data_IF_674785821086
#
_entry.id   IF_674785821086
#
_cell.length_a   1.000
_cell.length_b   1.000
_cell.length_c   1.000
_cell.angle_alpha   90.00
_cell.angle_beta   90.00
_cell.angle_gamma   90.00
#
_symmetry.space_group_name_H-M   'P 1'
#
loop_
_entity.id
_entity.type
_entity.pdbx_description
1 polymer ?
#
# COMPACT_ATOMS: atom_id res chain seq x y z
N UNK A 1 -31.12 -11.34 -8.36
CA UNK A 1 -29.69 -11.36 -8.55
C UNK A 1 -28.84 -10.92 -7.24
N UNK A 2 -27.35 -11.82 -6.86
CA UNK A 2 -26.84 -11.39 -5.71
C UNK A 2 -26.32 -10.10 -5.85
N UNK A 3 -26.65 -9.35 -5.04
CA UNK A 3 -25.69 -8.17 -4.58
C UNK A 3 -24.64 -8.77 -4.03
N UNK A 4 -22.97 -9.20 -5.08
CA UNK A 4 -21.85 -9.23 -4.32
C UNK A 4 -21.64 -7.89 -4.08
N UNK A 5 -21.80 -7.98 -1.64
CA UNK A 5 -20.81 -7.29 -1.34
C UNK A 5 -19.89 -7.29 -1.94
N UNK A 6 -19.09 -6.40 -2.39
CA UNK A 6 -18.22 -6.29 -3.50
C UNK A 6 -17.16 -5.86 -2.11
N UNK A 7 -16.36 -6.52 -0.90
CA UNK A 7 -15.53 -5.85 -0.16
C UNK A 7 -14.67 -4.71 -0.89
N UNK A 8 -14.83 -3.48 -0.24
CA UNK A 8 -14.16 -2.32 -0.81
C UNK A 8 -12.56 -2.57 -0.75
N UNK A 9 -12.42 -3.51 -0.39
CA UNK A 9 -11.02 -3.62 -0.42
C UNK A 9 -10.36 -5.02 -1.23
N UNK A 10 -11.16 -5.26 -2.04
CA UNK A 10 -11.24 -6.45 -3.57
C UNK A 10 -10.44 -5.10 -4.55
N UNK A 11 -12.06 -4.34 -4.31
CA UNK A 11 -12.31 -3.85 -5.34
C UNK A 11 -11.46 -2.67 -5.66
N UNK A 12 -10.11 -2.07 -4.08
CA UNK A 12 -9.29 -1.54 -4.36
C UNK A 12 -8.15 -2.10 -4.61
N UNK A 13 -8.24 -3.55 -4.28
CA UNK A 13 -6.70 -4.30 -4.85
C UNK A 13 -6.95 -4.19 -6.30
N UNK A 14 -8.38 -4.46 -7.01
CA UNK A 14 -8.37 -4.48 -8.68
C UNK A 14 -8.17 -3.33 -9.07
N UNK A 15 -8.19 -1.92 -8.89
CA UNK A 15 -7.91 -0.64 -9.47
C UNK A 15 -6.11 -0.39 -8.97
N UNK A 16 -5.72 -0.59 -7.97
CA UNK A 16 -4.83 -0.77 -7.96
C UNK A 16 -3.96 -1.71 -9.06
N UNK A 17 -4.21 -3.16 -9.24
CA UNK A 17 -3.56 -4.16 -10.21
C UNK A 17 -3.56 -3.51 -11.64
N UNK A 18 -4.83 -2.99 -11.89
CA UNK A 18 -4.79 -2.00 -13.13
C UNK A 18 -4.13 -1.21 -13.35
N UNK A 19 -4.36 -0.36 -12.31
CA UNK A 19 -3.39 1.02 -12.55
C UNK A 19 -1.67 0.54 -12.94
N UNK A 20 -1.37 -1.00 -11.80
CA UNK A 20 -0.11 -0.86 -12.63
C UNK A 20 0.10 -1.38 -13.35
N UNK A 21 -0.79 -2.16 -13.71
CA UNK A 21 -0.91 -2.64 -15.21
C UNK A 21 0.06 -3.80 -15.79
N UNK A 22 0.24 -5.40 -15.93
CA UNK A 22 0.92 -6.21 -16.80
C UNK A 22 2.42 -5.90 -16.77
N UNK A 23 2.87 -4.74 -17.05
CA UNK A 23 4.44 -4.37 -17.18
C UNK A 23 4.71 -4.26 -16.16
N UNK A 24 4.70 -3.54 -15.04
CA UNK A 24 5.01 -3.24 -13.86
C UNK A 24 4.74 -4.66 -13.13
N UNK A 25 3.94 -5.34 -13.01
CA UNK A 25 3.88 -6.35 -12.76
C UNK A 25 4.99 -7.65 -12.90
N UNK A 26 5.12 -7.45 -13.80
CA UNK A 26 6.36 -8.28 -14.50
C UNK A 26 7.65 -7.88 -13.90
N UNK A 27 7.64 -6.44 -13.75
CA UNK A 27 8.86 -5.99 -13.15
C UNK A 27 8.89 -6.26 -11.35
N UNK A 28 8.19 -6.15 -10.96
CA UNK A 28 7.60 -6.66 -9.65
C UNK A 28 7.92 -7.93 -9.46
N UNK A 29 7.79 -9.00 -10.04
CA UNK A 29 7.89 -10.31 -10.57
C UNK A 29 9.52 -10.69 -10.39
N UNK A 30 10.39 -10.43 -11.37
CA UNK A 30 11.30 -10.13 -11.65
C UNK A 30 12.31 -9.87 -10.23
N UNK A 31 12.10 -8.57 -9.66
CA UNK A 31 12.69 -7.87 -8.88
C UNK A 31 12.31 -9.06 -7.42
N UNK A 32 11.35 -9.80 -7.06
CA UNK A 32 10.90 -10.35 -6.46
C UNK A 32 11.45 -12.22 -6.42
N UNK A 33 11.92 -12.38 -8.03
CA UNK A 33 12.40 -13.45 -8.24
C UNK A 33 11.86 -14.63 -8.32
N UNK A 34 9.89 -14.33 -8.61
CA UNK A 34 8.86 -14.71 -8.79
C UNK A 34 7.94 -14.29 -10.09
N UNK A 35 7.18 -15.35 -10.08
CA UNK A 35 5.97 -15.43 -11.39
C UNK A 35 5.06 -13.74 -10.87
N UNK A 36 4.26 -13.55 -12.59
CA UNK A 36 3.51 -12.51 -12.33
C UNK A 36 2.04 -12.91 -11.19
N UNK A 37 1.77 -14.12 -10.99
CA UNK A 37 1.25 -14.30 -9.97
C UNK A 37 0.98 -14.28 -8.60
N UNK A 38 2.28 -14.74 -7.98
CA UNK A 38 2.76 -14.22 -7.06
C UNK A 38 3.10 -12.69 -6.83
N UNK A 39 3.88 -12.00 -7.76
CA UNK A 39 3.82 -10.41 -7.58
C UNK A 39 2.29 -9.83 -7.62
N UNK A 40 1.15 -10.19 -8.08
CA UNK A 40 0.22 -9.95 -7.50
C UNK A 40 -0.84 -10.16 -5.96
N UNK A 41 -0.35 -11.50 -5.76
CA UNK A 41 -0.14 -11.91 -4.46
C UNK A 41 -0.36 -10.66 -3.52
N UNK A 42 1.81 -10.61 -4.05
CA UNK A 42 2.06 -9.65 -2.80
C UNK A 42 1.61 -8.29 -3.00
N UNK A 43 1.49 -7.94 -4.13
CA UNK A 43 0.68 -6.27 -4.01
C UNK A 43 -0.60 -6.36 -3.37
N UNK A 44 -1.55 -7.45 -3.32
CA UNK A 44 -3.02 -7.83 -2.69
C UNK A 44 -2.52 -7.60 -1.35
N UNK A 45 -1.52 -8.41 -0.85
CA UNK A 45 -1.02 -8.13 0.43
C UNK A 45 -0.79 -7.15 0.81
N UNK A 46 -0.30 -6.28 0.40
CA UNK A 46 0.73 -4.58 0.77
C UNK A 46 -0.56 -3.65 0.46
N UNK A 47 -1.48 -3.72 -0.19
CA UNK A 47 -3.01 -3.33 0.11
C UNK A 47 -3.54 -3.30 1.09
N UNK A 48 -3.72 -4.69 0.95
CA UNK A 48 -4.13 -4.99 2.47
C UNK A 48 -3.71 -4.95 3.98
N UNK A 49 -2.38 -4.97 4.09
CA UNK A 49 -1.73 -4.60 5.27
C UNK A 49 -1.77 -2.77 5.27
N UNK A 50 -1.53 -2.04 4.13
CA UNK A 50 -1.36 -0.37 4.24
C UNK A 50 -3.27 0.04 4.26
N UNK A 51 -4.45 -0.96 4.39
CA UNK A 51 -5.50 -0.80 4.65
C UNK A 51 -5.97 -0.78 5.98
N UNK A 52 -5.38 -1.77 6.29
CA UNK A 52 -5.32 -2.51 7.92
C UNK A 52 -5.10 -1.87 8.73
N UNK A 53 -3.44 -1.11 8.38
CA UNK A 53 -3.24 0.03 9.00
C UNK A 53 -3.44 1.52 9.22
N UNK A 54 -4.15 1.49 8.23
CA UNK A 54 -4.88 2.90 8.24
C UNK A 54 -6.14 2.64 9.23
N UNK A 55 -6.71 1.85 9.10
CA UNK A 55 -7.74 1.64 10.32
C UNK A 55 -7.37 2.01 11.83
N UNK A 56 -5.87 1.05 12.41
CA UNK A 56 -5.51 0.91 13.29
C UNK A 56 -4.85 2.32 13.64
N UNK A 57 -4.83 3.31 12.69
CA UNK A 57 -4.43 4.48 12.84
C UNK A 57 -5.36 5.68 13.43
N UNK A 58 -6.30 5.23 12.63
CA UNK A 58 -7.96 5.89 12.53
C UNK A 58 -8.25 5.26 14.26
N UNK A 59 -8.04 3.95 14.45
CA UNK A 59 -8.42 3.79 15.89
C UNK A 59 -6.80 4.34 17.03
N UNK A 60 -7.51 5.78 17.86
CA UNK A 60 -6.08 6.07 18.69
C UNK A 60 -5.90 5.53 19.78
N UNK A 61 -5.80 4.22 19.94
CA UNK A 61 -4.93 3.58 21.37
C UNK A 61 -3.86 4.09 21.76
N UNK A 62 -3.39 5.01 21.99
CA UNK A 62 -2.21 5.74 23.28
C UNK A 62 -1.15 6.04 22.59
N UNK A 63 -0.83 6.98 21.34
CA UNK A 63 0.34 7.77 21.20
C UNK A 63 -0.47 9.09 20.88
N UNK A 64 0.42 10.08 21.83
CA UNK A 64 0.58 11.48 21.69
C UNK A 64 0.17 11.76 20.42
N UNK A 65 -0.55 11.51 19.54
CA UNK A 65 -0.37 12.34 18.08
C UNK A 65 -0.55 13.94 17.80
N UNK A 66 0.22 14.56 18.69
CA UNK A 66 0.44 16.57 18.62
C UNK A 66 1.03 16.80 17.38
N UNK A 67 1.44 15.62 15.91
CA UNK A 67 1.99 15.96 15.48
C UNK A 67 1.64 16.14 13.30
N UNK A 68 0.26 14.96 13.57
CA UNK A 68 -0.34 14.78 12.33
C UNK A 68 -1.31 15.51 11.99
N UNK A 69 -1.80 16.82 12.29
CA UNK A 69 -2.34 17.73 11.35
C UNK A 69 -2.70 17.72 9.84
N UNK A 70 -3.36 17.05 9.30
CA UNK A 70 -3.76 17.21 7.75
C UNK A 70 -2.61 16.79 6.71
N UNK A 71 -3.94 16.02 5.97
CA UNK A 71 -3.41 15.67 5.03
C UNK A 71 -2.87 16.67 3.41
N UNK A 72 -2.60 17.83 3.95
CA UNK A 72 -2.29 19.01 3.16
C UNK A 72 -0.74 19.26 3.21
N UNK A 73 0.05 18.81 3.59
CA UNK A 73 1.43 18.97 3.79
C UNK A 73 2.64 18.20 3.24
N UNK A 74 2.19 18.03 2.25
CA UNK A 74 3.29 17.27 1.26
C UNK A 74 4.23 17.93 0.62
N UNK A 75 3.85 19.20 0.77
CA UNK A 75 4.59 20.53 -0.43
C UNK A 75 5.84 21.09 0.24
N UNK A 76 6.42 20.98 1.64
CA UNK A 76 7.84 21.59 2.02
C UNK A 76 8.45 20.87 2.89
N UNK A 77 9.71 20.07 1.89
CA UNK A 77 10.21 18.79 2.37
C UNK A 77 11.38 19.35 3.36
N UNK A 78 12.18 18.31 4.16
CA UNK A 78 13.19 18.57 4.59
C UNK A 78 13.47 17.47 5.96
N UNK A 79 12.68 17.80 6.63
CA UNK A 79 12.77 16.66 7.92
C UNK A 79 11.86 15.53 7.98
N UNK A 80 11.02 15.58 7.94
CA UNK A 80 9.61 14.67 7.47
C UNK A 80 9.47 13.61 7.07
N UNK A 81 10.45 13.46 5.67
CA UNK A 81 10.44 12.08 5.32
C UNK A 81 11.14 10.84 6.60
N UNK A 82 11.50 11.19 7.12
CA UNK A 82 12.18 9.67 8.38
C UNK A 82 11.03 9.12 8.85
N UNK A 83 9.64 10.08 9.38
CA UNK A 83 8.73 9.31 9.88
C UNK A 83 8.24 8.47 8.99
N UNK A 84 7.91 8.45 7.42
CA UNK A 84 7.10 8.43 6.85
C UNK A 84 7.94 6.41 6.10
N UNK A 85 9.48 6.35 6.46
CA UNK A 85 10.07 5.61 6.25
C UNK A 85 10.43 4.88 7.10
N UNK A 86 9.67 4.88 8.06
CA UNK A 86 9.32 4.67 9.90
C UNK A 86 8.37 3.95 9.84
N UNK A 87 7.35 4.44 9.45
CA UNK A 87 6.16 3.86 9.09
C UNK A 87 6.12 2.77 8.24
N UNK A 88 6.70 2.63 7.10
CA UNK A 88 6.26 1.53 6.09
C UNK A 88 6.56 0.50 6.36
N UNK A 89 8.24 0.41 7.25
CA UNK A 89 8.76 -0.45 7.72
C UNK A 89 8.07 -1.59 8.91
N UNK A 90 6.84 -1.21 9.40
CA UNK A 90 5.98 -2.12 10.19
C UNK A 90 4.92 -2.79 9.14
N UNK A 91 4.77 -1.91 7.99
CA UNK A 91 4.08 -2.43 6.72
C UNK A 91 4.96 -3.89 6.34
N UNK A 92 6.21 -3.31 5.48
CA UNK A 92 7.29 -4.46 5.07
C UNK A 92 7.67 -5.25 5.76
N UNK A 93 7.52 -5.45 7.29
CA UNK A 93 7.81 -6.67 8.00
C UNK A 93 6.83 -7.70 7.89
N UNK A 94 5.59 -7.07 8.36
CA UNK A 94 4.25 -7.61 7.99
C UNK A 94 3.85 -8.64 6.99
N UNK A 95 4.63 -7.72 5.46
CA UNK A 95 3.81 -8.38 4.40
C UNK A 95 5.31 -9.32 3.95
N UNK A 96 7.00 -9.02 4.38
CA UNK A 96 7.65 -10.17 4.44
C UNK A 96 7.75 -11.60 5.01
N UNK A 97 6.88 -11.51 6.37
CA UNK A 97 6.89 -11.98 6.81
C UNK A 97 5.70 -12.97 6.86
N UNK A 98 4.78 -12.73 5.98
CA UNK A 98 3.23 -13.59 5.47
C UNK A 98 3.90 -14.07 4.18
N UNK A 99 4.79 -13.51 3.27
CA UNK A 99 5.19 -13.97 2.67
C UNK A 99 6.21 -14.82 1.82
N UNK A 100 7.05 -14.72 3.16
CA UNK A 100 8.36 -15.50 2.94
C UNK A 100 9.59 -14.89 2.08
N UNK A 101 9.53 -13.36 1.42
CA UNK A 101 10.26 -12.83 0.92
C UNK A 101 11.09 -11.66 1.63
N UNK A 102 12.10 -11.34 0.63
CA UNK A 102 12.94 -10.61 1.00
C UNK A 102 12.79 -9.71 1.36
N UNK A 103 12.87 -8.94 2.45
CA UNK A 103 12.48 -7.67 3.13
C UNK A 103 12.90 -6.80 2.40
N UNK A 104 14.12 -6.45 2.12
CA UNK A 104 14.51 -5.33 1.15
C UNK A 104 13.58 -5.33 -0.13
N UNK A 105 13.20 -6.37 -0.80
CA UNK A 105 12.52 -6.69 -2.36
C UNK A 105 10.87 -6.21 -1.90
N UNK A 106 10.66 -6.10 -0.91
CA UNK A 106 9.82 -6.67 -0.28
C UNK A 106 8.75 -4.60 -0.01
N UNK A 107 10.16 -3.79 0.78
CA UNK A 107 9.97 -2.67 0.70
C UNK A 107 10.05 -1.94 -0.62
N UNK A 108 11.14 -2.26 -1.19
CA UNK A 108 11.12 -1.51 -2.48
C UNK A 108 9.65 -1.65 -3.78
N UNK A 109 8.90 -2.84 -3.17
CA UNK A 109 7.64 -2.95 -3.95
C UNK A 109 6.73 -1.71 -2.72
N UNK A 110 6.77 -2.16 -1.63
CA UNK A 110 5.75 -1.17 -0.80
C UNK A 110 5.86 0.41 -1.75
N UNK A 111 7.20 0.85 -1.57
CA UNK A 111 7.67 2.60 -2.05
C UNK A 111 7.21 2.40 -3.41
N UNK A 112 6.95 1.59 -4.16
CA UNK A 112 6.62 1.54 -5.57
C UNK A 112 4.36 1.40 -5.51
N UNK A 113 4.12 0.75 -4.49
CA UNK A 113 2.73 0.44 -4.52
C UNK A 113 2.13 1.79 -4.23
N UNK A 114 2.76 1.79 -3.09
CA UNK A 114 2.07 3.73 -2.20
C UNK A 114 1.56 4.83 -3.42
N UNK A 115 2.52 5.37 -4.01
CA UNK A 115 2.10 6.20 -4.92
C UNK A 115 0.95 5.64 -6.12
N UNK A 116 1.27 4.37 -6.38
CA UNK A 116 -0.34 3.59 -6.93
C UNK A 116 -1.53 4.00 -6.48
N UNK A 117 -1.40 3.23 -5.02
CA UNK A 117 -2.54 3.12 -4.10
C UNK A 117 -3.31 4.69 -3.90
N UNK A 118 -2.15 6.06 -3.86
CA UNK A 118 -3.02 7.19 -3.84
C UNK A 118 -3.34 7.55 -5.31
N UNK A 119 -2.97 7.26 -5.84
CA UNK A 119 -3.47 7.36 -7.35
C UNK A 119 -5.09 6.94 -7.91
N UNK A 120 -5.18 5.79 -7.29
CA UNK A 120 -6.19 5.02 -7.00
C UNK A 120 -7.00 5.91 -6.55
N UNK A 121 -6.95 6.08 -5.02
CA UNK A 121 -7.72 6.84 -4.10
C UNK A 121 -8.52 8.37 -4.90
N UNK A 122 -7.39 8.62 -5.32
CA UNK A 122 -7.94 10.30 -6.16
C UNK A 122 -8.69 10.47 -6.93
N UNK A 123 -8.39 9.20 -8.03
CA UNK A 123 -9.12 8.91 -9.15
C UNK A 123 -10.71 8.48 -8.66
N UNK A 124 -10.92 7.43 -7.77
CA UNK A 124 -12.16 7.24 -6.75
C UNK A 124 -12.46 8.24 -6.33
N UNK A 125 -11.83 9.54 -5.82
CA UNK A 125 -12.32 10.58 -5.20
C UNK A 125 -13.28 11.41 -6.10
N UNK A 126 -12.49 11.68 -7.37
CA UNK A 126 -12.84 12.56 -8.70
C UNK A 126 -13.56 11.85 -9.48
N UNK A 127 -14.12 10.40 -9.10
CA UNK A 127 -15.16 9.77 -10.21
C UNK A 127 -16.17 9.97 -9.13
N UNK A 128 -16.71 10.17 -7.75
CA UNK A 128 -18.00 10.75 -7.27
C UNK A 128 -18.66 11.67 -7.22
#
# INVERSE_FOLDING_TARGET
MQEVDENPLTALQDDVLDELGDGRIGDIAELLGTDEAGARQLVGTTVAALSGEAETVATPHDAPLTGVATLGGFATGGLMAGLLAEEARPVADAVARKTGLPQEAVSRVVEMVIPVELAVLTKRAAGK
#
